data_IF_225431010169
#
_entry.id   IF_225431010169
#
_cell.length_a   1.000
_cell.length_b   1.000
_cell.length_c   1.000
_cell.angle_alpha   90.00
_cell.angle_beta   90.00
_cell.angle_gamma   90.00
#
_symmetry.space_group_name_H-M   'P 1'
#
loop_
_entity.id
_entity.type
_entity.pdbx_description
1 polymer ?
#
# COMPACT_ATOMS: atom_id res chain seq x y z
N UNK A 1 0.64 -12.07 -62.94
CA UNK A 1 1.76 -12.74 -61.96
C UNK A 1 1.46 -12.05 -60.66
N UNK A 2 0.48 -12.87 -59.50
CA UNK A 2 0.68 -11.76 -58.17
C UNK A 2 2.00 -12.54 -57.22
N UNK A 3 2.64 -11.54 -56.82
CA UNK A 3 3.48 -12.23 -55.95
C UNK A 3 2.82 -11.97 -54.22
N UNK A 4 2.43 -13.03 -54.04
CA UNK A 4 1.72 -13.05 -52.24
C UNK A 4 3.12 -12.86 -51.48
N UNK A 5 2.95 -11.11 -51.06
CA UNK A 5 3.39 -10.99 -49.78
C UNK A 5 2.86 -11.69 -48.92
N UNK A 6 3.47 -12.60 -48.27
CA UNK A 6 2.75 -13.73 -46.77
C UNK A 6 2.92 -12.74 -45.93
N UNK A 7 2.18 -12.24 -45.29
CA UNK A 7 2.38 -11.74 -44.16
C UNK A 7 3.00 -12.55 -42.53
N UNK A 8 4.11 -12.24 -42.59
CA UNK A 8 4.76 -12.99 -41.33
C UNK A 8 4.56 -12.24 -40.04
N UNK A 9 2.94 -12.31 -39.90
CA UNK A 9 2.48 -11.62 -38.05
C UNK A 9 2.72 -12.80 -37.60
N UNK A 10 3.66 -13.21 -37.58
CA UNK A 10 3.87 -14.36 -36.59
C UNK A 10 4.71 -14.11 -35.43
N UNK A 11 3.33 -14.23 -34.57
CA UNK A 11 3.84 -14.65 -32.60
C UNK A 11 4.74 -13.87 -32.16
N UNK A 12 4.89 -12.39 -31.54
CA UNK A 12 4.87 -11.81 -30.70
C UNK A 12 4.04 -12.23 -29.68
N UNK A 13 3.02 -13.37 -29.93
CA UNK A 13 2.78 -13.73 -28.58
C UNK A 13 2.92 -14.34 -27.75
N UNK A 14 4.46 -14.05 -27.24
CA UNK A 14 5.24 -15.51 -26.28
C UNK A 14 5.91 -13.86 -25.33
N UNK A 15 5.35 -14.48 -24.42
CA UNK A 15 5.70 -13.79 -22.88
C UNK A 15 5.88 -12.55 -22.23
N UNK A 16 4.91 -11.77 -23.00
CA UNK A 16 4.21 -10.93 -22.07
C UNK A 16 2.79 -11.37 -21.30
N UNK A 17 3.53 -12.30 -20.26
CA UNK A 17 2.24 -12.00 -18.64
C UNK A 17 2.08 -10.42 -18.20
N UNK A 18 1.85 -9.94 -19.18
CA UNK A 18 1.59 -8.66 -18.70
C UNK A 18 0.06 -9.27 -17.66
N UNK A 19 0.33 -9.35 -16.76
CA UNK A 19 -1.36 -9.54 -16.28
C UNK A 19 -1.84 -8.67 -16.81
N UNK A 20 -3.48 -9.09 -16.82
CA UNK A 20 -4.38 -7.78 -17.42
C UNK A 20 -4.83 -7.24 -16.34
N UNK A 21 -4.76 -5.77 -16.53
CA UNK A 21 -4.60 -4.89 -15.84
C UNK A 21 -3.55 -4.16 -15.68
N UNK A 22 -2.50 -4.36 -15.32
CA UNK A 22 -1.59 -3.59 -15.30
C UNK A 22 -1.58 -2.48 -15.78
N UNK A 23 -1.69 -2.30 -17.31
CA UNK A 23 -1.60 -0.89 -17.88
C UNK A 23 -3.05 -0.13 -18.12
N UNK A 24 -4.26 -0.62 -17.00
CA UNK A 24 -5.36 0.08 -17.61
C UNK A 24 -5.32 0.81 -16.21
N UNK A 25 -5.86 2.03 -16.24
CA UNK A 25 -6.59 2.74 -15.65
C UNK A 25 -6.90 1.95 -14.09
N UNK A 26 -6.44 2.77 -12.80
CA UNK A 26 -6.41 1.72 -11.88
C UNK A 26 -8.18 1.88 -11.14
N UNK A 27 -8.69 0.93 -11.17
CA UNK A 27 -10.11 0.94 -10.67
C UNK A 27 -10.42 -0.03 -9.32
N UNK A 28 -11.88 -0.13 -8.69
CA UNK A 28 -12.59 -0.79 -7.98
C UNK A 28 -11.90 -1.93 -8.44
N UNK A 29 -12.17 -2.83 -6.83
CA UNK A 29 -12.33 -4.34 -6.67
C UNK A 29 -11.43 -5.27 -7.99
N UNK A 30 -10.35 -4.24 -8.61
CA UNK A 30 -9.64 -4.88 -9.66
C UNK A 30 -8.18 -5.75 -9.10
N UNK A 31 -8.00 -6.88 -9.25
CA UNK A 31 -6.49 -7.55 -9.22
C UNK A 31 -5.55 -7.03 -9.92
N UNK A 32 -4.92 -6.30 -9.16
CA UNK A 32 -3.63 -6.07 -9.96
C UNK A 32 -2.18 -6.58 -9.39
N UNK A 33 -2.42 -7.68 -8.47
CA UNK A 33 -1.23 -8.62 -7.70
C UNK A 33 -0.02 -9.07 -8.81
N UNK A 34 0.87 -8.66 -8.28
CA UNK A 34 2.41 -8.80 -8.86
C UNK A 34 2.60 -7.60 -10.28
N UNK A 35 1.54 -6.95 -10.23
CA UNK A 35 1.85 -5.55 -10.84
C UNK A 35 3.50 -5.11 -10.67
N UNK A 36 3.97 -4.77 -11.66
CA UNK A 36 5.15 -3.65 -11.76
C UNK A 36 4.87 -2.32 -12.20
N UNK A 37 4.34 -1.20 -11.85
CA UNK A 37 3.95 -0.08 -11.98
C UNK A 37 5.57 1.15 -12.24
N UNK A 38 5.06 2.07 -12.76
CA UNK A 38 6.37 3.15 -13.22
C UNK A 38 6.67 3.59 -11.98
N UNK A 39 7.29 4.13 -11.68
CA UNK A 39 8.06 5.07 -10.23
C UNK A 39 7.49 6.53 -10.64
N UNK A 40 7.21 6.60 -9.58
CA UNK A 40 6.75 8.54 -9.23
C UNK A 40 5.85 8.63 -9.79
N UNK A 41 5.04 7.56 -10.40
CA UNK A 41 3.71 7.79 -10.74
C UNK A 41 2.57 8.77 -9.63
N UNK A 42 1.67 9.28 -10.35
CA UNK A 42 0.74 11.07 -9.58
C UNK A 42 -0.72 9.38 -9.45
N UNK A 43 -1.15 8.71 -8.92
CA UNK A 43 -2.46 8.44 -8.46
C UNK A 43 -3.20 9.11 -7.75
N UNK A 44 -2.85 9.87 -6.93
CA UNK A 44 -3.81 10.77 -6.01
C UNK A 44 -5.30 10.91 -6.50
N UNK A 45 -5.98 10.34 -5.50
CA UNK A 45 -7.85 10.63 -5.42
C UNK A 45 -7.88 9.09 -6.14
N UNK A 46 -7.32 8.45 -5.94
CA UNK A 46 -7.45 6.96 -7.18
C UNK A 46 -8.76 6.08 -5.94
N UNK A 47 -9.94 5.60 -6.85
CA UNK A 47 -10.98 4.91 -6.32
C UNK A 47 -10.42 3.22 -5.93
N UNK A 48 -9.70 2.99 -4.95
CA UNK A 48 -9.39 1.66 -5.39
C UNK A 48 -10.37 0.23 -4.17
N UNK A 49 -11.45 0.87 -3.49
CA UNK A 49 -11.28 -0.01 -2.64
C UNK A 49 -11.66 -1.66 -2.77
N UNK A 50 -11.30 -2.67 -2.00
CA UNK A 50 -11.59 -3.86 -2.16
C UNK A 50 -10.23 -4.58 -3.45
N UNK A 51 -9.39 -3.72 -3.66
CA UNK A 51 -8.46 -3.87 -4.70
C UNK A 51 -7.35 -5.01 -4.48
N UNK A 52 -6.73 -5.40 -5.22
CA UNK A 52 -5.52 -6.64 -4.86
C UNK A 52 -3.96 -5.90 -5.24
N UNK A 53 -3.68 -5.15 -4.26
CA UNK A 53 -2.35 -5.11 -5.29
C UNK A 53 -1.13 -5.80 -4.49
N UNK A 54 -1.79 -6.37 -4.22
CA UNK A 54 -0.27 -7.71 -3.09
C UNK A 54 0.71 -7.93 -4.14
N UNK A 55 2.06 -7.73 -3.97
CA UNK A 55 3.21 -8.14 -4.27
C UNK A 55 3.39 -7.54 -5.48
N UNK A 56 2.92 -6.04 -5.32
CA UNK A 56 3.29 -5.11 -6.65
C UNK A 56 4.53 -3.66 -6.21
N UNK A 57 5.05 -3.38 -7.00
CA UNK A 57 5.97 -3.02 -6.80
C UNK A 57 5.63 -1.06 -7.30
N UNK A 58 6.16 -0.19 -6.19
CA UNK A 58 5.65 1.22 -6.51
C UNK A 58 6.60 2.13 -5.70
N UNK A 59 7.55 2.47 -6.28
CA UNK A 59 9.05 3.38 -5.75
C UNK A 59 8.44 4.93 -6.24
N UNK A 60 8.08 5.61 -4.63
CA UNK A 60 7.72 7.19 -4.83
C UNK A 60 6.25 7.33 -5.52
N UNK A 61 5.61 6.49 -5.54
CA UNK A 61 4.37 6.73 -5.56
C UNK A 61 3.84 7.30 -4.84
N UNK A 62 2.50 8.44 -5.44
CA UNK A 62 1.77 9.28 -4.45
C UNK A 62 0.00 8.85 -4.61
N UNK A 63 -0.37 8.39 -4.15
CA UNK A 63 -1.90 7.78 -3.56
C UNK A 63 -2.31 8.57 -1.97
N UNK A 64 -1.90 10.25 -2.25
CA UNK A 64 -2.98 11.02 -1.56
C UNK A 64 -4.39 10.98 -1.73
N UNK A 65 -4.98 11.31 -0.62
CA UNK A 65 -6.74 11.42 -0.79
C UNK A 65 -6.95 9.97 -1.45
N UNK A 66 -6.45 8.51 -2.11
CA UNK A 66 -7.02 7.65 -2.52
C UNK A 66 -7.65 7.22 -1.38
N UNK A 67 -9.17 6.37 -1.92
CA UNK A 67 -9.82 5.54 -1.23
C UNK A 67 -9.31 4.43 -1.30
N UNK A 68 -8.91 3.48 -0.30
CA UNK A 68 -8.25 2.40 -0.50
C UNK A 68 -8.68 1.14 0.99
N UNK A 69 -9.86 1.51 1.19
CA UNK A 69 -10.66 0.88 2.28
C UNK A 69 -10.96 -0.71 1.98
N UNK A 70 -10.41 -1.74 2.43
CA UNK A 70 -10.56 -3.26 2.19
C UNK A 70 -9.45 -3.91 1.44
N UNK A 71 -8.61 -2.93 1.18
CA UNK A 71 -7.80 -3.23 -0.15
C UNK A 71 -6.44 -4.00 0.52
N UNK A 72 -6.03 -4.59 -0.57
CA UNK A 72 -4.93 -5.38 0.17
C UNK A 72 -3.48 -5.34 -0.92
N UNK A 73 -2.56 -4.68 -0.01
CA UNK A 73 -1.19 -4.39 -0.23
C UNK A 73 0.07 -5.21 0.58
N UNK A 74 -0.49 -6.26 0.74
CA UNK A 74 0.72 -7.19 1.11
C UNK A 74 1.62 -7.72 0.64
N UNK A 75 2.87 -7.29 0.96
CA UNK A 75 4.19 -8.02 0.00
C UNK A 75 4.42 -6.96 -0.64
N UNK A 76 3.84 -5.91 -0.99
CA UNK A 76 3.98 -4.79 -2.43
C UNK A 76 5.52 -4.20 -1.31
N UNK A 77 6.03 -3.27 -2.60
CA UNK A 77 7.04 -2.49 -2.55
C UNK A 77 6.77 -1.27 -2.72
N UNK A 78 6.76 -0.39 -1.98
CA UNK A 78 6.38 0.95 -1.67
C UNK A 78 7.19 2.13 -1.44
N UNK A 79 8.18 1.53 -1.22
CA UNK A 79 9.39 2.87 -0.69
C UNK A 79 9.16 4.12 -0.52
N UNK A 80 9.56 5.15 0.01
CA UNK A 80 9.27 6.61 -0.47
C UNK A 80 8.07 7.19 -0.66
N UNK A 81 6.89 6.06 -0.92
CA UNK A 81 5.57 6.12 -1.59
C UNK A 81 4.68 7.34 -0.19
N UNK A 82 4.04 8.02 -1.27
CA UNK A 82 2.86 8.93 -0.07
C UNK A 82 1.84 8.50 -0.20
N UNK A 83 1.00 8.17 0.88
CA UNK A 83 -0.42 8.01 1.35
C UNK A 83 -0.83 9.32 2.38
N UNK A 84 -0.75 10.75 1.94
CA UNK A 84 -1.44 11.77 3.21
C UNK A 84 -2.72 11.77 2.46
N UNK A 85 -3.40 11.66 3.49
CA UNK A 85 -5.19 11.36 3.54
C UNK A 85 -5.53 10.77 3.24
N UNK A 86 -4.87 9.50 3.04
CA UNK A 86 -5.94 8.47 2.06
C UNK A 86 -6.43 7.50 3.08
N UNK A 87 -7.62 6.56 2.56
CA UNK A 87 -8.39 6.15 3.46
C UNK A 87 -7.98 4.52 2.97
N UNK A 88 -7.43 4.40 4.31
CA UNK A 88 -6.98 2.62 3.95
C UNK A 88 -7.33 1.62 5.47
N UNK A 89 -8.84 2.37 5.64
CA UNK A 89 -9.49 1.32 6.64
C UNK A 89 -9.26 0.10 6.26
N UNK A 90 -9.68 -0.70 7.21
CA UNK A 90 -9.54 -2.29 7.37
C UNK A 90 -8.58 -2.94 6.56
N UNK A 91 -7.24 -1.73 5.59
CA UNK A 91 -6.70 -2.79 4.66
C UNK A 91 -5.42 -3.64 4.74
N UNK A 92 -5.17 -4.22 4.65
CA UNK A 92 -4.51 -5.55 4.47
C UNK A 92 -2.72 -4.88 3.89
N UNK A 93 -1.97 -4.38 4.73
CA UNK A 93 -0.16 -4.19 4.65
C UNK A 93 0.92 -4.94 4.98
N UNK A 94 0.53 -6.34 5.76
CA UNK A 94 1.12 -7.02 5.75
C UNK A 94 2.61 -7.67 5.15
N UNK A 95 4.02 -7.66 5.65
CA UNK A 95 4.81 -7.79 4.90
C UNK A 95 5.02 -6.97 3.81
N UNK A 96 4.78 -6.06 3.57
CA UNK A 96 5.05 -4.85 2.85
C UNK A 96 6.16 -3.93 3.36
N UNK A 97 6.82 -3.46 2.37
CA UNK A 97 8.01 -2.66 2.27
C UNK A 97 7.39 -1.15 2.31
N UNK A 98 7.48 -0.15 3.07
CA UNK A 98 6.95 1.42 3.32
C UNK A 98 8.14 2.04 4.10
N UNK A 99 9.25 1.54 4.03
CA UNK A 99 10.87 2.76 4.39
C UNK A 99 10.05 3.74 3.95
N UNK A 100 10.21 5.24 4.39
CA UNK A 100 10.50 6.37 4.29
C UNK A 100 8.77 6.74 4.10
N UNK A 101 7.55 5.88 3.65
CA UNK A 101 6.38 6.28 3.23
C UNK A 101 6.00 7.23 3.63
N UNK A 102 5.42 7.87 3.31
CA UNK A 102 4.29 9.00 4.49
C UNK A 102 2.46 8.80 4.52
N UNK A 103 2.48 8.20 5.99
CA UNK A 103 0.89 8.10 5.90
C UNK A 103 0.28 9.32 7.23
N UNK A 104 0.80 10.79 7.01
CA UNK A 104 0.93 11.80 7.56
C UNK A 104 -1.06 12.03 7.11
N UNK A 105 -2.02 12.03 8.28
CA UNK A 105 -3.38 11.93 8.33
C UNK A 105 -4.05 11.25 7.83
N UNK A 106 -3.41 10.02 7.42
CA UNK A 106 -4.07 8.58 6.83
C UNK A 106 -5.25 8.35 7.94
N UNK A 107 -6.35 7.63 7.00
CA UNK A 107 -7.23 6.65 7.82
C UNK A 107 -6.75 5.10 7.46
N UNK A 108 -6.11 4.95 8.93
CA UNK A 108 -5.83 3.45 8.88
C UNK A 108 -5.89 2.37 10.01
N UNK A 109 -7.20 3.41 10.20
CA UNK A 109 -8.36 2.36 11.61
C UNK A 109 -8.16 0.43 10.76
N UNK A 110 -7.93 -0.01 11.63
CA UNK A 110 -7.95 -1.59 11.28
C UNK A 110 -7.10 -2.09 10.55
N UNK A 111 -5.90 -1.02 10.29
CA UNK A 111 -5.07 -1.52 9.31
C UNK A 111 -4.21 -2.98 9.60
N UNK A 112 -3.89 -4.08 8.56
CA UNK A 112 -2.79 -5.00 9.29
C UNK A 112 -1.16 -4.30 8.77
N UNK A 113 -0.44 -4.46 9.47
CA UNK A 113 0.93 -3.91 9.23
C UNK A 113 1.94 -5.03 9.95
N UNK A 114 1.44 -6.26 10.13
CA UNK A 114 1.73 -7.41 10.97
C UNK A 114 3.68 -7.74 9.86
N UNK A 115 4.36 -7.77 10.28
CA UNK A 115 6.14 -7.85 9.67
C UNK A 115 6.29 -7.01 9.14
N UNK A 116 5.64 -6.06 8.59
CA UNK A 116 5.99 -4.95 7.49
C UNK A 116 7.01 -4.30 7.88
N UNK A 117 7.96 -3.53 6.99
CA UNK A 117 9.11 -2.64 7.43
C UNK A 117 9.08 -1.24 7.31
N UNK A 118 8.69 -0.81 7.88
CA UNK A 118 8.42 0.98 8.30
C UNK A 118 9.48 1.96 8.77
N UNK A 119 10.37 1.59 8.24
CA UNK A 119 11.58 2.45 9.30
C UNK A 119 11.65 3.58 8.47
N UNK A 120 11.57 4.90 8.93
CA UNK A 120 11.70 5.98 9.05
C UNK A 120 10.12 6.54 8.02
N UNK A 121 9.52 5.97 8.11
CA UNK A 121 7.92 5.66 8.00
C UNK A 121 7.33 6.82 8.65
N UNK A 122 6.33 8.08 8.31
CA UNK A 122 5.49 9.29 8.95
C UNK A 122 4.32 8.95 8.78
N UNK A 123 3.70 8.24 10.58
CA UNK A 123 2.30 8.50 10.74
C UNK A 123 1.63 9.75 11.37
N UNK A 124 2.53 10.86 11.33
CA UNK A 124 1.77 12.28 11.92
C UNK A 124 0.39 12.62 11.99
N UNK A 125 -0.06 12.69 13.01
CA UNK A 125 -1.44 13.03 13.01
C UNK A 125 -2.97 11.84 12.12
N UNK A 126 -2.22 10.56 11.76
CA UNK A 126 -2.58 9.16 11.35
C UNK A 126 -3.96 8.26 12.37
N UNK A 127 -4.72 8.21 11.67
CA UNK A 127 -5.50 7.60 12.94
C UNK A 127 -5.43 5.65 12.55
N UNK A 128 -4.59 5.27 13.78
CA UNK A 128 -4.54 4.02 13.45
C UNK A 128 -5.35 3.00 14.73
N UNK A 129 -6.40 3.46 15.03
CA UNK A 129 -6.92 3.34 15.65
C UNK A 129 -7.46 1.64 15.65
N UNK A 130 -7.15 0.72 16.52
CA UNK A 130 -7.63 -1.53 16.26
C UNK A 130 -6.09 -1.48 15.85
N UNK A 131 -5.29 -0.55 14.66
CA UNK A 131 -4.22 -1.01 13.57
C UNK A 131 -3.10 -2.17 14.46
N UNK A 132 -2.42 -3.13 13.55
CA UNK A 132 -1.69 -4.49 13.76
C UNK A 132 -0.36 -3.91 13.77
N UNK A 133 0.42 -3.87 13.94
CA UNK A 133 2.15 -3.43 13.94
C UNK A 133 2.99 -4.61 14.85
N UNK A 134 2.22 -6.11 14.84
CA UNK A 134 2.99 -7.16 15.25
C UNK A 134 3.98 -7.91 14.82
N UNK A 135 5.13 -7.73 15.39
CA UNK A 135 6.28 -7.66 13.96
C UNK A 135 6.65 -6.83 13.43
N UNK A 136 6.08 -5.39 13.26
CA UNK A 136 6.86 -4.39 12.35
C UNK A 136 7.78 -4.09 12.73
N UNK A 137 9.05 -3.75 11.60
CA UNK A 137 10.23 -2.88 11.92
C UNK A 137 10.06 -1.44 11.91
N UNK A 138 9.33 -1.11 13.24
CA UNK A 138 9.15 0.91 13.01
C UNK A 138 10.19 1.34 13.64
N UNK A 139 11.67 1.35 13.34
CA UNK A 139 12.77 2.13 13.74
C UNK A 139 12.77 3.39 13.21
N UNK A 140 12.76 4.43 14.07
CA UNK A 140 12.54 6.02 13.50
C UNK A 140 11.29 6.31 12.75
N UNK A 141 10.19 5.21 13.06
CA UNK A 141 8.57 6.27 12.63
C UNK A 141 8.13 7.34 13.33
N UNK A 142 7.50 7.76 13.04
CA UNK A 142 6.94 9.16 13.30
C UNK A 142 5.60 9.35 13.68
N UNK A 143 5.16 8.56 14.87
CA UNK A 143 3.37 8.72 15.17
C UNK A 143 3.40 10.01 16.47
N UNK A 144 3.80 11.28 16.43
CA UNK A 144 3.33 12.29 16.84
C UNK A 144 1.66 12.70 16.24
N UNK A 145 1.11 13.00 16.83
CA UNK A 145 0.02 12.87 16.95
C UNK A 145 -1.32 11.68 16.69
N UNK A 146 -1.09 11.11 16.41
CA UNK A 146 -1.43 9.46 15.73
C UNK A 146 -2.19 8.92 16.64
N UNK A 147 -3.55 8.44 16.56
CA UNK A 147 -4.36 7.78 17.14
C UNK A 147 -4.08 6.72 17.44
N UNK A 148 -3.66 5.62 18.25
CA UNK A 148 -2.97 4.49 18.65
C UNK A 148 -3.87 3.82 19.51
N UNK A 149 -4.90 4.26 19.68
CA UNK A 149 -5.78 3.36 21.09
C UNK A 149 -6.22 2.23 20.23
N UNK A 150 -6.71 1.20 21.31
CA UNK A 150 -6.30 -0.22 20.86
C UNK A 150 -5.73 -0.93 19.69
N UNK A 151 -4.77 -0.45 19.37
CA UNK A 151 -3.82 -1.08 18.20
C UNK A 151 -2.90 -1.96 18.93
N UNK A 152 -2.53 -2.67 17.91
CA UNK A 152 -1.64 -4.20 18.80
C UNK A 152 -0.01 -3.36 18.49
N UNK A 153 0.67 -3.63 19.50
CA UNK A 153 2.08 -2.89 19.33
C UNK A 153 3.07 -4.10 18.72
N UNK A 154 4.40 -3.70 18.40
CA UNK A 154 5.15 -4.52 18.01
C UNK A 154 5.33 -6.14 18.29
N UNK A 155 5.58 -6.13 19.49
CA UNK A 155 5.15 -6.72 20.77
C UNK A 155 4.15 -7.29 20.88
N UNK A 156 3.07 -7.34 20.09
CA UNK A 156 1.80 -8.41 20.06
C UNK A 156 0.61 -7.71 21.33
N UNK A 157 1.00 -6.88 22.01
CA UNK A 157 0.70 -6.27 23.30
C UNK A 157 -0.82 -4.80 22.70
N UNK A 158 -1.83 -4.79 23.44
CA UNK A 158 -2.70 -3.64 22.96
C UNK A 158 -1.99 -2.48 23.52
N UNK A 159 -2.32 -1.06 23.16
CA UNK A 159 -1.89 0.37 23.25
C UNK A 159 -3.51 0.21 24.27
N UNK A 160 -3.28 0.95 25.24
CA UNK A 160 -4.29 1.44 26.24
C UNK A 160 -5.36 2.43 25.82
N UNK A 161 -6.10 2.50 26.18
CA UNK A 161 -6.77 4.28 25.30
C UNK A 161 -5.76 5.24 26.18
N UNK A 162 -6.14 6.40 25.47
CA UNK A 162 -5.42 7.72 25.38
C UNK A 162 -3.92 7.70 24.88
N UNK A 163 -3.51 6.36 24.25
CA UNK A 163 -1.97 6.14 23.15
C UNK A 163 -2.66 7.41 22.28
N UNK A 164 -1.87 8.31 22.49
CA UNK A 164 -1.72 9.54 21.62
C UNK A 164 -0.16 9.59 21.26
N UNK A 165 0.27 9.60 20.21
CA UNK A 165 1.71 9.35 19.38
C UNK A 165 2.53 8.79 19.90
N UNK A 166 2.28 7.94 20.89
CA UNK A 166 3.14 6.67 21.54
C UNK A 166 2.27 5.67 22.49
N UNK A 167 2.56 3.99 22.12
CA UNK A 167 1.43 3.10 22.72
C UNK A 167 1.74 3.05 24.38
N UNK A 168 0.71 3.33 24.61
CA UNK A 168 0.83 3.39 26.48
C UNK A 168 0.34 2.01 26.67
N UNK A 169 1.40 1.01 27.42
CA UNK A 169 0.59 -0.13 28.26
C UNK A 169 0.32 -0.46 29.23
#
# INVERSE_FOLDING_TARGET
>A
MQKLLGIFFLLLFLTNNVHAGCDDTLSDSVDYSNCQFSDEQNLSGSYLPNSNLSFTGFIKVIFDKSIMMNSTLSFGNFPESSFVRANLYESNLEGGNFEKANFSSANLTRANFKGSSLIDTNFHNSNLFEADFTAANILNSNFEGANLNNATWTDGKKCSLGSIGECKK
#
